data_IF_976464127198
#
_entry.id   IF_976464127198
#
_cell.length_a   1.000
_cell.length_b   1.000
_cell.length_c   1.000
_cell.angle_alpha   90.00
_cell.angle_beta   90.00
_cell.angle_gamma   90.00
#
_symmetry.space_group_name_H-M   'P 1'
#
loop_
_entity.id
_entity.type
_entity.pdbx_description
1 polymer ?
#
# COMPACT_ATOMS: atom_id res chain seq x y z
N UNK A 1 -23.41 0.48 -9.29
CA UNK A 1 -21.93 0.25 -9.81
C UNK A 1 -21.45 0.93 -8.53
N UNK A 2 -20.90 0.69 -7.70
CA UNK A 2 -20.74 1.38 -6.64
C UNK A 2 -19.05 2.06 -6.40
N UNK A 3 -19.04 3.54 -6.58
CA UNK A 3 -17.76 4.31 -6.50
C UNK A 3 -17.27 4.36 -5.30
N UNK A 4 -16.19 3.69 -4.67
CA UNK A 4 -16.08 3.52 -3.36
C UNK A 4 -15.20 4.75 -3.14
N UNK A 5 -15.38 5.73 -2.79
CA UNK A 5 -15.01 6.75 -1.85
C UNK A 5 -13.07 6.82 -1.91
N UNK A 6 -12.85 7.85 -1.74
CA UNK A 6 -11.58 8.55 -1.96
C UNK A 6 -11.12 9.11 -0.35
N UNK A 7 -12.07 8.64 0.44
CA UNK A 7 -11.86 9.46 1.91
C UNK A 7 -11.70 8.42 2.98
N UNK A 8 -11.31 6.73 2.56
CA UNK A 8 -11.13 5.82 3.49
C UNK A 8 -9.75 5.11 3.36
N UNK A 9 -8.94 6.00 2.81
CA UNK A 9 -7.37 5.39 3.71
C UNK A 9 -7.17 6.24 4.64
N UNK A 10 -6.75 4.95 5.73
CA UNK A 10 -6.07 5.49 7.40
C UNK A 10 -4.79 5.71 6.91
N UNK A 11 -4.31 6.60 7.94
CA UNK A 11 -2.83 6.75 8.14
C UNK A 11 -1.85 5.71 8.23
N UNK A 12 -2.17 4.37 8.53
CA UNK A 12 -1.71 3.33 8.96
C UNK A 12 -2.62 2.05 7.78
N UNK A 13 -2.71 2.22 6.48
CA UNK A 13 -3.52 1.38 5.73
C UNK A 13 -2.59 -0.36 6.15
N UNK A 14 -3.56 -1.32 5.94
CA UNK A 14 -3.37 -2.77 5.83
C UNK A 14 -3.30 -2.95 4.03
N UNK A 15 -2.71 -3.79 3.53
CA UNK A 15 -2.36 -4.42 2.16
C UNK A 15 -3.98 -4.17 1.40
N UNK A 16 -4.81 -4.83 2.33
CA UNK A 16 -6.60 -5.17 1.55
C UNK A 16 -6.79 -3.57 1.48
N UNK A 17 -6.86 -2.72 2.74
CA UNK A 17 -7.25 -1.02 2.86
C UNK A 17 -6.40 -0.32 1.07
N UNK A 18 -5.46 -0.79 1.20
CA UNK A 18 -4.51 -0.02 -0.33
C UNK A 18 -4.88 -0.95 -1.07
N UNK A 19 -5.10 -2.24 -1.62
CA UNK A 19 -5.50 -2.89 -2.74
C UNK A 19 -7.10 -2.36 -3.17
N UNK A 20 -7.88 -1.91 -2.19
CA UNK A 20 -9.34 -1.17 -2.22
C UNK A 20 -9.08 0.01 -2.65
N UNK A 21 -8.34 0.82 -1.96
CA UNK A 21 -7.97 2.55 -2.75
C UNK A 21 -7.56 2.13 -4.11
N UNK A 22 -6.41 1.82 -4.27
CA UNK A 22 -5.92 1.80 -5.68
C UNK A 22 -5.75 1.31 -6.29
N UNK A 23 -6.99 0.34 -6.57
CA UNK A 23 -7.89 -0.80 -7.44
C UNK A 23 -6.52 -1.83 -7.61
N UNK A 24 -5.49 -2.05 -6.54
CA UNK A 24 -4.47 -3.19 -6.74
C UNK A 24 -4.63 -4.21 -6.60
N UNK A 25 -4.64 -5.72 -6.97
CA UNK A 25 -4.90 -6.98 -6.27
C UNK A 25 -3.91 -6.79 -4.92
N UNK A 26 -4.61 -7.75 -3.96
CA UNK A 26 -3.42 -7.36 -2.71
C UNK A 26 -2.61 -8.63 -3.18
N UNK A 27 -2.41 -9.79 -3.64
CA UNK A 27 -1.28 -10.74 -4.26
C UNK A 27 -0.68 -9.43 -4.87
N UNK A 28 -0.69 -8.71 -6.00
CA UNK A 28 0.01 -7.96 -6.44
C UNK A 28 0.75 -7.01 -5.52
N UNK A 29 0.23 -6.81 -4.55
CA UNK A 29 1.05 -6.10 -3.30
C UNK A 29 1.65 -6.32 -2.14
N UNK A 30 1.64 -7.97 -2.02
CA UNK A 30 2.39 -8.76 -1.48
C UNK A 30 3.56 -9.42 -2.56
N UNK A 31 3.25 -9.16 -3.33
CA UNK A 31 4.63 -9.76 -4.45
C UNK A 31 5.17 -8.56 -3.95
N UNK A 32 5.06 -7.21 -4.26
CA UNK A 32 5.43 -6.02 -4.15
C UNK A 32 6.27 -5.78 -3.11
N UNK A 33 5.64 -5.89 -1.87
CA UNK A 33 6.52 -6.02 -0.67
C UNK A 33 7.43 -6.75 -0.37
N UNK A 34 7.37 -8.08 -0.92
CA UNK A 34 8.52 -9.23 -1.16
C UNK A 34 9.47 -8.78 -2.22
N UNK A 35 9.44 -8.27 -3.19
CA UNK A 35 10.50 -7.64 -4.31
C UNK A 35 11.46 -6.30 -3.79
N UNK A 36 10.38 -5.97 -2.96
CA UNK A 36 11.37 -4.50 -2.80
C UNK A 36 11.28 -3.19 -3.54
N UNK A 37 11.25 -3.75 -4.70
CA UNK A 37 11.37 -2.63 -6.04
C UNK A 37 10.38 -2.35 -6.18
N UNK A 38 9.14 -2.34 -6.05
CA UNK A 38 8.04 -1.79 -6.88
C UNK A 38 7.19 -1.73 -5.65
N UNK A 39 6.31 -0.47 -6.10
CA UNK A 39 4.70 -0.44 -5.40
C UNK A 39 5.37 0.71 -4.49
N UNK A 40 4.34 1.08 -3.77
CA UNK A 40 4.36 2.31 -2.23
C UNK A 40 4.78 1.79 -1.47
N UNK A 41 5.19 2.50 -0.20
CA UNK A 41 6.81 2.21 0.79
C UNK A 41 5.65 1.78 1.90
N UNK A 42 6.40 0.73 2.21
CA UNK A 42 5.67 0.11 3.88
C UNK A 42 6.15 -0.24 4.70
N UNK A 43 5.87 -0.08 5.47
CA UNK A 43 6.51 -0.31 6.92
C UNK A 43 6.06 -2.08 7.73
N UNK A 44 7.09 -1.95 8.41
CA UNK A 44 6.98 -3.50 9.08
C UNK A 44 6.64 -3.00 10.53
N UNK A 45 5.63 -3.26 11.13
CA UNK A 45 5.11 -3.11 12.44
C UNK A 45 4.98 -4.24 13.57
N UNK A 46 5.44 -4.21 14.22
CA UNK A 46 5.39 -5.81 15.20
C UNK A 46 6.89 -6.54 15.11
N UNK A 47 8.15 -6.60 14.85
CA UNK A 47 8.92 -7.23 14.73
C UNK A 47 9.90 -7.00 16.27
N UNK A 48 9.22 -7.72 17.68
CA UNK A 48 10.19 -8.04 19.04
C UNK A 48 9.65 -9.30 18.82
N UNK A 49 10.63 -10.34 18.71
CA UNK A 49 10.31 -11.91 18.39
C UNK A 49 9.96 -12.24 17.42
N UNK A 50 9.55 -13.72 17.60
CA UNK A 50 9.82 -14.96 16.98
C UNK A 50 8.66 -14.73 15.58
N UNK A 51 7.51 -13.30 15.96
CA UNK A 51 6.06 -12.80 14.95
C UNK A 51 6.62 -11.87 13.92
N UNK A 52 7.31 -12.84 12.97
CA UNK A 52 7.08 -11.43 11.56
C UNK A 52 6.80 -10.47 11.92
N UNK A 53 7.12 -8.94 11.71
CA UNK A 53 6.24 -7.80 12.20
C UNK A 53 5.19 -8.11 10.61
N UNK A 54 4.40 -7.13 10.77
CA UNK A 54 2.73 -7.22 10.33
C UNK A 54 3.60 -5.86 8.70
N UNK A 55 3.22 -5.50 8.01
CA UNK A 55 3.49 -4.83 6.71
C UNK A 55 2.20 -3.77 7.12
N UNK A 56 2.73 -2.62 6.62
CA UNK A 56 1.63 -1.45 6.79
C UNK A 56 1.95 -0.63 6.05
N UNK A 57 1.42 0.36 5.24
CA UNK A 57 1.06 1.22 4.01
C UNK A 57 0.68 2.55 5.04
N UNK A 58 1.32 3.74 5.00
CA UNK A 58 1.32 4.77 5.22
C UNK A 58 0.73 5.39 4.32
N UNK A 59 -0.39 6.60 4.52
CA UNK A 59 -1.29 7.41 3.53
C UNK A 59 -0.43 7.72 2.71
N UNK A 60 0.48 9.12 3.54
CA UNK A 60 1.43 9.96 2.80
C UNK A 60 2.27 8.88 1.45
N UNK A 61 2.41 7.56 2.07
CA UNK A 61 3.52 6.88 0.92
C UNK A 61 2.52 6.50 -0.30
N UNK A 62 1.70 6.26 -0.07
CA UNK A 62 0.64 5.17 -1.14
C UNK A 62 0.33 6.61 -2.13
N UNK A 63 -0.31 7.63 -1.58
CA UNK A 63 -0.53 8.65 -2.34
C UNK A 63 0.94 9.47 -3.59
N UNK A 64 1.81 9.41 -2.54
CA UNK A 64 3.57 9.99 -3.29
C UNK A 64 3.51 8.93 -4.49
N UNK A 65 3.22 8.15 -4.40
CA UNK A 65 3.40 6.42 -5.02
C UNK A 65 2.89 6.52 -6.28
N UNK A 66 1.35 6.87 -5.96
CA UNK A 66 0.36 7.05 -7.04
C UNK A 66 0.45 8.64 -7.76
N UNK A 67 1.04 9.53 -6.92
CA UNK A 67 1.88 10.90 -7.66
C UNK A 67 2.78 10.36 -9.01
N UNK A 68 3.84 9.90 -8.29
CA UNK A 68 4.97 8.87 -9.38
C UNK A 68 4.37 8.24 -10.41
N UNK A 69 3.54 7.69 -10.52
CA UNK A 69 2.64 7.02 -11.81
C UNK A 69 2.41 7.73 -12.86
N UNK A 70 1.27 8.89 -12.15
CA UNK A 70 0.40 10.05 -13.04
C UNK A 70 1.68 10.71 -13.93
N UNK A 71 3.04 11.33 -13.55
CA UNK A 71 4.17 11.41 -13.58
C UNK A 71 4.91 11.09 -14.77
N UNK A 72 5.17 9.30 -14.61
CA UNK A 72 5.43 8.88 -15.37
C UNK A 72 4.95 8.13 -17.26
N UNK A 73 3.89 8.43 -17.12
CA UNK A 73 2.85 9.18 -17.89
C UNK A 73 2.78 9.97 -18.30
N UNK A 74 4.15 10.95 -19.08
CA UNK A 74 4.38 12.23 -20.17
C UNK A 74 5.40 12.05 -21.15
#
# INVERSE_FOLDING_TARGET
MTRIQQDQLPELATRKQVAEFTQTSVPTLARWASEGDKGPRFIRLGGSGASGGAVRYRREDVLAWLASLSETTR
#
